data_IF_780300075779
#
_entry.id   IF_780300075779
#
_cell.length_a   1.000
_cell.length_b   1.000
_cell.length_c   1.000
_cell.angle_alpha   90.00
_cell.angle_beta   90.00
_cell.angle_gamma   90.00
#
_symmetry.space_group_name_H-M   'P 1'
#
loop_
_entity.id
_entity.type
_entity.pdbx_description
1 polymer ?
#
# COMPACT_ATOMS: atom_id res chain seq x y z
N UNK A 1 0.05 -0.07 6.58
CA UNK A 1 0.03 0.54 5.93
C UNK A 1 -1.49 1.32 6.38
N UNK A 2 -1.70 2.92 6.40
CA UNK A 2 -2.97 3.33 6.47
C UNK A 2 -3.46 3.33 5.35
N UNK A 3 -3.08 2.87 3.92
CA UNK A 3 -3.34 3.29 2.32
C UNK A 3 -5.17 2.66 2.79
N UNK A 4 -5.99 3.22 0.87
CA UNK A 4 -6.80 3.47 0.29
C UNK A 4 -7.10 1.56 0.33
N UNK A 5 -8.48 1.33 0.53
CA UNK A 5 -8.68 -0.26 0.42
C UNK A 5 -8.57 -0.20 -1.15
N UNK A 6 -9.31 0.38 -1.91
CA UNK A 6 -9.43 -0.46 -3.22
C UNK A 6 -8.21 -0.02 -4.24
N UNK A 7 -7.42 0.75 -3.97
CA UNK A 7 -5.79 0.71 -3.96
C UNK A 7 -5.08 -0.53 -3.97
N UNK A 8 -4.87 -0.47 -2.66
CA UNK A 8 -4.08 -2.00 -2.19
C UNK A 8 -4.93 -3.11 -2.82
N UNK A 9 -6.00 -3.16 -2.86
CA UNK A 9 -6.93 -4.48 -3.43
C UNK A 9 -6.95 -4.63 -4.92
N UNK A 10 -6.95 -3.64 -5.65
CA UNK A 10 -5.77 -3.47 -7.26
C UNK A 10 -4.38 -4.10 -7.15
N UNK A 11 -3.82 -3.39 -6.65
CA UNK A 11 -2.28 -3.85 -6.48
C UNK A 11 -2.19 -5.44 -6.38
N UNK A 12 -2.83 -5.54 -5.27
CA UNK A 12 -2.74 -7.26 -4.46
C UNK A 12 -2.88 -8.12 -5.60
N UNK A 13 -4.49 -7.34 -6.20
CA UNK A 13 -5.36 -8.43 -7.62
C UNK A 13 -4.01 -8.55 -8.83
N UNK A 14 -2.99 -7.56 -9.37
CA UNK A 14 -1.99 -7.22 -10.34
C UNK A 14 -1.27 -8.14 -9.94
N UNK A 15 -0.29 -8.60 -8.61
CA UNK A 15 0.25 -9.39 -8.48
C UNK A 15 -0.11 -10.62 -8.80
N UNK A 16 -1.34 -10.98 -8.33
CA UNK A 16 -1.92 -12.52 -8.34
C UNK A 16 -2.13 -12.86 -9.86
N UNK A 17 -2.54 -11.85 -10.62
CA UNK A 17 -2.15 -11.93 -12.45
C UNK A 17 -1.11 -11.54 -13.11
N UNK A 18 0.09 -11.82 -12.39
CA UNK A 18 1.32 -12.42 -12.76
C UNK A 18 2.08 -10.56 -13.04
N UNK A 19 2.08 -9.34 -12.87
CA UNK A 19 2.40 -8.50 -12.13
C UNK A 19 3.44 -8.16 -10.52
N UNK A 20 4.59 -9.00 -10.86
CA UNK A 20 5.63 -9.01 -9.79
C UNK A 20 4.56 -10.25 -8.82
N UNK A 21 4.61 -11.71 -9.76
CA UNK A 21 4.06 -12.54 -8.99
C UNK A 21 4.93 -12.95 -8.11
N UNK A 22 4.06 -12.98 -6.47
CA UNK A 22 4.51 -14.28 -5.39
C UNK A 22 4.23 -15.54 -4.84
N UNK A 23 3.32 -15.64 -5.73
CA UNK A 23 2.27 -17.26 -5.52
C UNK A 23 1.73 -17.22 -4.11
N UNK A 24 0.57 -16.41 -3.64
CA UNK A 24 0.16 -16.32 -2.41
C UNK A 24 -0.88 -17.81 -1.76
N UNK A 25 -0.95 -17.90 -0.54
CA UNK A 25 -2.03 -18.91 0.48
C UNK A 25 -1.85 -17.96 1.36
N UNK A 26 -3.57 -18.04 1.74
CA UNK A 26 -3.18 -17.79 2.87
C UNK A 26 -3.18 -18.73 4.37
N UNK A 27 -2.30 -18.42 4.92
CA UNK A 27 -1.51 -19.22 5.81
C UNK A 27 -2.48 -19.28 7.18
N UNK A 28 -3.36 -18.25 7.60
CA UNK A 28 -3.81 -17.89 8.63
C UNK A 28 -4.81 -16.39 7.90
N UNK A 29 -6.22 -16.33 8.55
CA UNK A 29 -6.63 -15.15 8.67
C UNK A 29 -7.54 -15.39 10.36
N UNK A 30 -7.10 -14.78 11.47
CA UNK A 30 -8.33 -14.86 12.85
C UNK A 30 -8.42 -13.43 12.91
N UNK A 31 -9.65 -13.52 13.45
CA UNK A 31 -10.00 -12.09 14.04
C UNK A 31 -10.71 -12.10 15.41
N UNK A 32 -10.50 -11.26 16.32
CA UNK A 32 -10.73 -11.20 17.84
C UNK A 32 -10.10 -10.35 18.65
N UNK A 33 -10.47 -10.36 19.43
CA UNK A 33 -9.75 -9.46 21.07
C UNK A 33 -8.85 -9.37 21.30
N UNK A 34 -7.79 -8.17 21.23
CA UNK A 34 -6.27 -8.21 22.15
C UNK A 34 -6.67 -7.21 23.14
N UNK A 35 -6.30 -7.59 24.29
CA UNK A 35 -5.57 -7.10 25.54
C UNK A 35 -4.69 -5.90 25.16
N UNK A 36 -5.32 -4.40 25.51
CA UNK A 36 -4.06 -3.84 25.33
C UNK A 36 -3.24 -3.39 26.65
N UNK A 37 -1.89 -3.11 26.66
CA UNK A 37 -1.14 -2.61 28.14
C UNK A 37 -0.38 -1.86 27.51
N UNK A 38 -0.56 -0.66 28.93
CA UNK A 38 0.63 0.11 28.83
C UNK A 38 1.64 0.23 30.31
N UNK A 39 2.92 0.74 29.82
CA UNK A 39 3.70 0.83 31.30
C UNK A 39 3.64 2.38 32.17
N UNK A 40 2.59 2.74 32.24
CA UNK A 40 2.88 4.45 33.38
C UNK A 40 4.00 4.29 33.71
N UNK A 41 4.59 6.03 33.73
CA UNK A 41 5.64 6.01 34.25
C UNK A 41 5.28 6.13 36.02
N UNK A 42 4.33 6.43 36.35
CA UNK A 42 3.60 6.69 37.79
C UNK A 42 3.26 5.59 38.14
N UNK A 43 3.00 4.29 37.76
CA UNK A 43 2.96 3.42 38.36
C UNK A 43 4.45 2.25 37.69
N UNK A 44 5.25 2.16 37.12
CA UNK A 44 6.14 1.44 36.80
C UNK A 44 5.92 -0.05 36.68
N UNK A 45 4.49 -0.67 36.21
CA UNK A 45 4.03 -1.80 35.90
C UNK A 45 3.14 -1.98 34.69
N UNK A 46 2.78 -2.82 34.47
CA UNK A 46 1.85 -2.73 33.32
C UNK A 46 0.26 -2.89 33.55
N UNK A 47 -0.01 -2.06 32.92
CA UNK A 47 -1.74 -2.08 33.44
C UNK A 47 -2.40 -2.56 31.90
N UNK A 48 -3.26 -3.09 31.70
CA UNK A 48 -4.31 -3.64 31.29
C UNK A 48 -5.59 -2.67 30.93
N UNK A 49 -5.45 -1.67 29.38
CA UNK A 49 -6.30 -0.28 29.45
C UNK A 49 -7.36 -0.72 28.52
N UNK A 50 -8.23 -2.19 28.53
CA UNK A 50 -8.86 -2.73 27.57
C UNK A 50 -8.45 -3.63 26.39
N UNK A 51 -9.23 -3.47 25.22
CA UNK A 51 -9.29 -4.45 23.73
C UNK A 51 -9.28 -4.14 23.41
N UNK A 52 -9.02 -4.46 21.67
CA UNK A 52 -9.15 -3.99 20.61
C UNK A 52 -9.70 -5.10 19.64
N UNK A 53 -10.84 -5.12 18.48
CA UNK A 53 -11.44 -6.13 18.00
C UNK A 53 -10.09 -5.87 16.73
N UNK A 54 -8.95 -6.94 16.01
CA UNK A 54 -8.43 -6.53 14.98
C UNK A 54 -8.78 -7.99 14.23
N UNK A 55 -8.37 -7.64 12.61
CA UNK A 55 -8.46 -8.91 11.98
C UNK A 55 -6.77 -8.75 11.50
N UNK A 56 -6.38 -10.28 11.81
CA UNK A 56 -4.84 -10.71 11.38
C UNK A 56 -4.78 -11.84 10.05
N UNK A 57 -3.88 -11.20 9.49
CA UNK A 57 -3.98 -11.92 7.92
C UNK A 57 -2.52 -12.37 7.26
N UNK A 58 -1.70 -13.85 7.55
CA UNK A 58 -0.46 -13.90 7.32
C UNK A 58 -0.95 -15.35 6.19
N UNK A 59 -0.06 -14.49 4.86
CA UNK A 59 0.02 -15.24 3.77
C UNK A 59 1.72 -16.29 3.49
N UNK A 60 1.56 -17.19 3.07
CA UNK A 60 2.86 -18.14 2.81
C UNK A 60 2.88 -17.80 1.25
N UNK A 61 3.97 -17.21 0.56
CA UNK A 61 4.60 -16.73 -0.18
C UNK A 61 5.57 -18.10 -0.90
N UNK A 62 6.15 -17.77 -1.96
CA UNK A 62 6.48 -18.20 -2.75
C UNK A 62 8.20 -18.92 -1.68
N UNK A 63 8.74 -19.84 -2.10
CA UNK A 63 10.01 -20.35 -1.44
C UNK A 63 11.27 -19.57 -1.88
N UNK A 64 12.38 -19.56 -1.62
CA UNK A 64 13.54 -19.41 -1.75
C UNK A 64 14.64 -20.46 -1.41
N UNK A 65 15.56 -20.39 -1.95
CA UNK A 65 16.96 -21.51 -1.11
C UNK A 65 17.81 -20.62 -1.06
N UNK A 66 18.24 -19.86 -0.02
CA UNK A 66 19.18 -19.12 0.70
C UNK A 66 20.66 -19.82 0.95
N UNK A 67 21.80 -19.41 0.39
CA UNK A 67 22.95 -19.85 0.88
C UNK A 67 23.17 -20.71 2.05
N UNK A 68 23.32 -21.67 2.46
CA UNK A 68 23.95 -21.93 3.93
C UNK A 68 22.69 -22.77 4.75
N UNK A 69 21.38 -22.50 4.23
CA UNK A 69 20.12 -22.78 5.02
C UNK A 69 19.22 -23.67 3.81
N UNK A 70 18.37 -23.96 4.72
CA UNK A 70 17.39 -25.08 3.88
C UNK A 70 16.31 -23.89 3.38
N UNK A 71 16.20 -24.55 1.93
CA UNK A 71 14.71 -23.80 1.25
C UNK A 71 13.68 -23.77 2.28
N UNK A 72 13.04 -22.59 1.91
CA UNK A 72 11.73 -22.15 2.96
C UNK A 72 11.36 -20.97 2.41
N UNK A 73 10.06 -21.18 2.77
CA UNK A 73 8.68 -20.05 2.01
C UNK A 73 8.80 -18.81 2.78
N UNK A 74 8.40 -17.70 2.03
CA UNK A 74 8.55 -16.27 2.40
C UNK A 74 7.46 -16.41 2.81
N UNK A 75 7.13 -14.91 3.67
CA UNK A 75 5.58 -14.61 3.92
C UNK A 75 5.27 -12.55 3.71
N UNK A 76 4.03 -12.66 3.86
CA UNK A 76 3.71 -11.27 4.15
C UNK A 76 2.53 -11.35 4.81
N UNK A 77 2.14 -10.08 5.66
CA UNK A 77 1.40 -9.85 6.64
C UNK A 77 0.52 -8.59 6.92
N UNK A 78 -0.67 -9.31 7.34
CA UNK A 78 -2.00 -7.75 7.41
C UNK A 78 -2.00 -7.77 8.65
N UNK A 79 -2.68 -6.12 9.25
CA UNK A 79 -3.26 -6.24 10.60
C UNK A 79 -4.34 -5.24 10.47
N UNK A 80 -5.25 -5.42 10.59
CA UNK A 80 -6.14 -4.05 10.92
C UNK A 80 -7.46 -4.06 11.85
N UNK A 81 -8.26 -3.07 12.15
CA UNK A 81 -9.24 -3.22 13.44
C UNK A 81 -10.13 -3.59 12.64
N UNK A 82 -11.27 -4.05 13.74
CA UNK A 82 -12.62 -4.68 13.25
C UNK A 82 -12.56 -5.85 12.49
N UNK A 83 -13.08 -6.09 11.71
CA UNK A 83 -13.24 -7.61 10.65
C UNK A 83 -13.32 -7.56 9.41
N UNK A 84 -11.99 -6.25 8.63
CA UNK A 84 -12.26 -5.83 7.86
C UNK A 84 -11.22 -6.99 6.62
N UNK A 85 -11.66 -8.25 6.82
CA UNK A 85 -10.65 -9.24 6.00
C UNK A 85 -9.58 -8.78 4.65
N UNK A 86 -10.73 -8.40 3.98
CA UNK A 86 -10.10 -8.13 2.70
C UNK A 86 -8.89 -6.94 2.45
N UNK A 87 -8.88 -6.02 3.60
CA UNK A 87 -7.83 -4.75 3.55
C UNK A 87 -6.86 -5.67 4.08
N UNK A 88 -6.39 -6.69 5.40
CA UNK A 88 -5.69 -7.77 5.87
C UNK A 88 -4.69 -7.80 5.30
N UNK A 89 -5.81 -9.29 3.70
CA UNK A 89 -5.17 -9.85 2.99
C UNK A 89 -4.57 -8.69 1.56
N UNK A 90 -5.02 -7.68 1.18
CA UNK A 90 -4.53 -6.56 0.48
C UNK A 90 -3.06 -6.34 1.00
N UNK A 91 -2.76 -6.22 2.50
CA UNK A 91 -1.95 -5.68 3.15
C UNK A 91 -1.21 -6.44 3.31
N UNK A 92 -0.99 -7.58 3.34
CA UNK A 92 -0.20 -8.86 3.22
C UNK A 92 0.43 -9.12 2.23
N UNK A 93 -0.66 -9.12 0.96
CA UNK A 93 -0.03 -9.21 -0.46
C UNK A 93 0.68 -8.34 -0.82
N UNK A 94 0.72 -7.23 -0.79
CA UNK A 94 1.62 -5.96 -0.78
C UNK A 94 2.62 -5.63 0.13
N UNK A 95 2.57 -6.07 0.75
CA UNK A 95 4.00 -6.26 2.17
C UNK A 95 4.82 -7.40 1.50
N UNK A 96 4.31 -8.60 1.07
CA UNK A 96 5.70 -9.37 0.58
C UNK A 96 5.95 -8.50 -1.01
N UNK A 97 4.72 -8.34 -1.63
CA UNK A 97 5.60 -7.69 -2.77
C UNK A 97 6.76 -6.12 -2.78
N UNK A 98 6.72 -5.57 -1.80
CA UNK A 98 7.55 -4.57 -0.98
C UNK A 98 8.79 -5.00 -0.23
N UNK A 99 8.80 -6.32 -0.03
CA UNK A 99 10.07 -7.00 0.38
C UNK A 99 10.87 -7.36 -0.79
N UNK A 100 10.58 -7.09 -2.07
CA UNK A 100 11.34 -7.70 -3.16
C UNK A 100 12.75 -6.55 -3.04
N UNK A 101 13.42 -5.77 -2.33
CA UNK A 101 14.50 -5.47 -2.18
C UNK A 101 15.96 -6.51 -1.20
N UNK A 102 14.68 -7.27 0.06
CA UNK A 102 15.37 -8.22 0.89
C UNK A 102 15.59 -9.08 0.36
N UNK A 103 14.88 -9.49 -0.94
CA UNK A 103 14.88 -10.82 -1.27
C UNK A 103 15.51 -10.54 -2.89
N UNK A 104 16.27 -9.71 -3.01
CA UNK A 104 16.99 -9.21 -4.12
C UNK A 104 16.16 -9.64 -5.57
N UNK A 105 14.85 -9.33 -5.40
CA UNK A 105 13.96 -9.78 -6.39
C UNK A 105 13.94 -8.24 -7.33
N UNK A 106 13.69 -7.94 -8.93
CA UNK A 106 13.97 -7.11 -9.80
C UNK A 106 12.25 -6.70 -9.88
N UNK A 107 11.81 -5.69 -9.52
CA UNK A 107 10.56 -4.97 -9.59
C UNK A 107 9.61 -5.33 -11.11
N UNK A 108 8.89 -6.02 -11.22
CA UNK A 108 8.37 -6.15 -12.76
C UNK A 108 7.04 -6.00 -12.63
N UNK A 109 6.70 -5.18 -11.94
CA UNK A 109 5.23 -4.73 -11.89
C UNK A 109 4.92 -3.64 -10.53
N UNK A 110 4.18 -2.60 -10.31
CA UNK A 110 3.74 -1.39 -9.79
C UNK A 110 3.63 -1.99 -8.67
N UNK A 111 3.30 -2.79 -8.18
CA UNK A 111 3.36 -3.53 -6.58
C UNK A 111 4.40 -3.71 -5.81
N UNK A 112 5.81 -3.93 -6.72
CA UNK A 112 7.29 -4.37 -6.10
C UNK A 112 7.79 -2.62 -6.05
N UNK A 113 7.37 -1.44 -6.89
CA UNK A 113 7.65 -0.14 -6.75
C UNK A 113 7.31 0.47 -5.13
N UNK A 114 8.12 0.51 -4.63
CA UNK A 114 8.29 1.23 -3.42
C UNK A 114 7.48 2.82 -3.15
N UNK A 115 8.35 3.28 -4.20
CA UNK A 115 7.61 4.43 -4.10
C UNK A 115 6.45 5.02 -4.48
N UNK A 116 6.06 4.41 -6.22
CA UNK A 116 4.93 4.35 -6.68
C UNK A 116 3.41 3.80 -5.63
N UNK A 117 3.95 3.01 -4.87
CA UNK A 117 2.89 2.41 -3.78
C UNK A 117 2.47 2.92 -2.82
N UNK A 118 3.66 3.44 -2.19
CA UNK A 118 3.66 4.35 -0.64
C UNK A 118 3.24 5.88 -0.87
N UNK A 119 4.04 6.53 -2.04
CA UNK A 119 3.01 7.58 -2.40
C UNK A 119 1.74 7.81 -2.94
N UNK A 120 1.26 6.49 -3.15
CA UNK A 120 -0.34 7.31 -3.74
C UNK A 120 -1.19 5.91 -3.04
N UNK A 121 -0.70 5.51 -2.10
CA UNK A 121 -1.48 4.76 -0.96
C UNK A 121 -2.45 5.25 -0.07
N UNK A 122 -2.27 6.71 0.71
CA UNK A 122 -2.59 7.17 1.19
C UNK A 122 -4.76 8.01 0.75
N UNK A 123 -5.87 7.86 0.96
CA UNK A 123 -6.40 8.80 0.35
C UNK A 123 -6.87 9.82 0.87
N UNK A 124 -6.05 10.01 2.11
CA UNK A 124 -6.15 11.53 3.09
C UNK A 124 -5.92 12.59 1.62
N UNK A 125 -4.11 12.00 1.50
CA UNK A 125 -3.56 12.74 0.54
C UNK A 125 -4.11 13.10 -0.70
N UNK A 126 -4.34 11.65 -1.32
CA UNK A 126 -4.61 11.19 -2.67
C UNK A 126 -6.23 12.04 -3.44
N UNK A 127 -7.00 11.97 -2.40
CA UNK A 127 -8.31 12.76 -2.21
C UNK A 127 -8.48 14.08 -2.63
N UNK A 128 -7.40 14.69 -1.15
CA UNK A 128 -6.79 15.82 -1.29
C UNK A 128 -6.41 16.52 -2.75
N UNK A 129 -5.47 16.32 -3.10
CA UNK A 129 -4.92 16.87 -3.96
C UNK A 129 -5.88 16.52 -5.18
N UNK A 130 -6.67 15.10 -5.89
CA UNK A 130 -7.29 15.05 -7.23
C UNK A 130 -8.59 16.23 -6.67
N UNK A 131 -9.33 16.58 -5.65
CA UNK A 131 -10.30 17.37 -5.64
C UNK A 131 -9.66 18.70 -5.77
N UNK A 132 -8.55 19.01 -5.31
CA UNK A 132 -8.12 20.33 -5.19
C UNK A 132 -8.32 20.91 -6.81
N UNK A 133 -8.45 20.32 -7.77
CA UNK A 133 -8.62 20.91 -8.81
C UNK A 133 -10.31 21.74 -9.04
N UNK A 134 -10.93 21.68 -8.01
CA UNK A 134 -12.18 22.17 -7.91
C UNK A 134 -11.69 23.65 -7.78
N UNK A 135 -10.97 24.20 -6.97
CA UNK A 135 -10.53 25.59 -6.80
C UNK A 135 -10.29 26.14 -7.93
N UNK A 136 -10.42 27.65 -7.53
CA UNK A 136 -9.65 28.49 -8.67
C UNK A 136 -8.31 28.39 -9.41
N UNK A 137 -8.11 27.17 -10.68
CA UNK A 137 -6.94 28.31 -11.23
C UNK A 137 -6.98 28.80 -12.64
N UNK A 138 -7.64 29.78 -12.92
CA UNK A 138 -7.55 30.51 -13.53
C UNK A 138 -6.60 31.78 -14.43
N UNK A 139 -5.90 31.68 -13.06
CA UNK A 139 -4.69 32.18 -13.73
C UNK A 139 -3.26 31.55 -14.17
N UNK A 140 -3.26 30.76 -13.96
CA UNK A 140 -2.17 29.54 -14.63
C UNK A 140 -3.25 28.69 -15.93
N UNK A 141 -4.20 28.51 -16.08
CA UNK A 141 -5.27 28.27 -16.63
C UNK A 141 -4.65 29.47 -17.95
N UNK A 142 -5.29 30.94 -17.88
CA UNK A 142 -4.80 32.16 -18.22
C UNK A 142 -3.27 31.97 -19.01
N UNK A 143 -2.10 31.85 -18.51
CA UNK A 143 -0.47 32.04 -19.03
C UNK A 143 -0.92 30.71 -19.95
N UNK A 144 -1.10 29.75 -19.91
CA UNK A 144 -1.55 28.32 -21.24
C UNK A 144 -2.28 28.84 -22.22
N UNK A 145 -3.45 29.49 -21.97
CA UNK A 145 -4.16 29.97 -23.18
C UNK A 145 -3.05 31.08 -23.63
N UNK A 146 -2.54 32.03 -23.28
CA UNK A 146 -1.76 33.15 -23.78
C UNK A 146 -0.55 32.21 -24.64
N UNK A 147 0.08 31.19 -24.24
CA UNK A 147 0.93 30.48 -25.08
C UNK A 147 0.31 29.86 -26.43
N UNK A 148 -0.61 29.31 -25.88
CA UNK A 148 -1.76 28.07 -27.32
C UNK A 148 -2.00 29.44 -28.12
N UNK A 149 -2.31 30.63 -27.87
CA UNK A 149 -2.88 31.61 -29.02
C UNK A 149 -1.80 32.25 -29.85
N UNK A 150 -0.36 31.96 -29.08
CA UNK A 150 0.56 32.44 -29.67
C UNK A 150 1.47 31.49 -30.60
N UNK A 151 1.09 30.45 -29.97
CA UNK A 151 1.56 29.18 -31.34
C UNK A 151 0.86 28.84 -32.47
N UNK A 152 -0.67 29.46 -32.42
CA UNK A 152 -1.51 29.33 -33.43
C UNK A 152 -1.66 30.32 -34.30
N UNK A 153 -0.91 31.81 -33.80
CA UNK A 153 -0.82 32.63 -35.04
C UNK A 153 0.20 32.49 -35.77
N UNK A 154 1.61 31.48 -34.79
CA UNK A 154 2.81 31.82 -35.48
C UNK A 154 2.79 30.73 -37.16
N UNK A 155 1.07 29.49 -36.72
CA UNK A 155 1.55 28.48 -37.55
C UNK A 155 0.26 29.16 -38.56
N UNK A 156 -0.68 30.18 -38.56
CA UNK A 156 -1.55 30.88 -39.68
C UNK A 156 -0.51 31.54 -40.47
N UNK A 157 0.34 31.93 -40.08
CA UNK A 157 1.20 32.95 -40.77
C UNK A 157 2.84 32.36 -41.12
N UNK A 158 3.08 31.24 -41.58
CA UNK A 158 3.96 30.04 -42.29
C UNK A 158 2.98 29.77 -43.01
#
# INVERSE_FOLDING_TARGET
MRGDEGYLLALAYSTQRGYGRNHPFAGEIRSGYIDVSIVPEELGFAVNVGELLMTECEMVNGFIDPPGERPHFTRGYGLVFGMSERKAMAMALVDRALQAPEYGEHATGPAQDEEFVLAHADNVEAAGFVSHLKLPHYVDFQAELELLKRLQQEQNHG
#
